data_IF_150913397193
#
_entry.id   IF_150913397193
#
_cell.length_a   1.000
_cell.length_b   1.000
_cell.length_c   1.000
_cell.angle_alpha   90.00
_cell.angle_beta   90.00
_cell.angle_gamma   90.00
#
_symmetry.space_group_name_H-M   'P 1'
#
loop_
_entity.id
_entity.type
_entity.pdbx_description
1 polymer ?
#
# COMPACT_ATOMS: atom_id res chain seq x y z
N UNK A 1 20.68 -27.88 7.71
CA UNK A 1 20.97 -26.02 8.01
C UNK A 1 19.80 -25.64 8.68
N UNK A 2 19.53 -24.97 9.73
CA UNK A 2 18.76 -24.20 10.44
C UNK A 2 18.57 -22.91 9.23
N UNK A 3 17.20 -22.98 8.55
CA UNK A 3 17.34 -21.35 7.87
C UNK A 3 17.34 -20.67 8.89
N UNK A 4 18.21 -19.54 8.41
CA UNK A 4 17.84 -18.04 8.97
C UNK A 4 16.89 -17.86 9.53
N UNK A 5 16.53 -17.26 10.68
CA UNK A 5 14.72 -17.04 10.98
C UNK A 5 14.78 -15.34 11.44
N UNK A 6 14.10 -14.33 11.38
CA UNK A 6 13.79 -13.01 11.24
C UNK A 6 13.50 -12.59 13.00
N UNK A 7 13.99 -12.04 13.79
CA UNK A 7 13.08 -11.47 14.50
C UNK A 7 12.25 -10.36 14.94
N UNK A 8 11.54 -10.52 16.06
CA UNK A 8 10.27 -10.14 15.71
C UNK A 8 9.93 -8.80 15.79
N UNK A 9 11.27 -7.90 16.61
CA UNK A 9 11.48 -6.46 16.21
C UNK A 9 11.38 -6.13 14.84
N UNK A 10 11.87 -7.27 13.62
CA UNK A 10 12.07 -6.46 12.60
C UNK A 10 10.57 -6.00 11.50
N UNK A 11 9.25 -6.38 11.72
CA UNK A 11 8.40 -6.24 11.45
C UNK A 11 7.95 -4.74 11.70
N UNK A 12 7.92 -4.18 12.93
CA UNK A 12 7.51 -2.71 13.48
C UNK A 12 8.40 -2.12 12.73
N UNK A 13 10.14 -2.53 12.58
CA UNK A 13 10.78 -1.18 12.07
C UNK A 13 10.66 -1.53 10.53
N UNK A 14 10.09 -2.33 10.00
CA UNK A 14 10.35 -2.15 8.52
C UNK A 14 8.59 -1.29 8.17
N UNK A 15 7.94 -1.35 9.00
CA UNK A 15 6.62 -0.40 8.75
C UNK A 15 6.45 0.63 9.04
N UNK A 16 7.57 1.11 9.89
CA UNK A 16 7.92 2.71 10.76
C UNK A 16 9.16 3.24 9.64
N UNK A 17 9.87 2.67 9.10
CA UNK A 17 10.80 3.02 8.28
C UNK A 17 10.10 4.02 7.27
N UNK A 18 10.21 5.13 7.09
CA UNK A 18 10.06 6.48 6.05
C UNK A 18 10.94 6.19 4.71
N UNK A 19 12.17 5.83 4.71
CA UNK A 19 12.63 5.64 3.79
C UNK A 19 13.11 4.01 3.11
N UNK A 20 12.58 4.23 1.64
CA UNK A 20 12.44 2.88 1.05
C UNK A 20 13.67 2.02 1.00
N UNK A 21 14.89 3.04 0.61
CA UNK A 21 16.19 2.68 0.81
C UNK A 21 16.53 1.80 1.59
N UNK A 22 16.04 2.03 2.65
CA UNK A 22 16.36 1.42 4.18
C UNK A 22 16.26 0.07 4.00
N UNK A 23 15.25 -0.25 3.66
CA UNK A 23 14.11 -1.62 4.04
C UNK A 23 15.44 -2.99 3.83
N UNK A 24 16.41 -2.77 2.79
CA UNK A 24 16.92 -3.96 2.57
C UNK A 24 17.83 -4.29 4.00
N UNK A 25 17.85 -3.26 4.77
CA UNK A 25 19.29 -3.36 6.01
C UNK A 25 18.10 -4.57 6.70
N UNK A 26 17.06 -4.61 7.17
CA UNK A 26 16.36 -5.23 7.93
C UNK A 26 16.22 -7.05 7.49
N UNK A 27 16.13 -6.57 6.55
CA UNK A 27 16.34 -8.39 5.83
C UNK A 27 17.91 -9.07 5.40
N UNK A 28 18.20 -10.05 6.14
CA UNK A 28 19.74 -10.59 5.63
C UNK A 28 19.74 -11.83 5.15
N UNK A 29 20.26 -12.45 4.57
CA UNK A 29 20.74 -13.42 3.37
C UNK A 29 19.49 -13.56 2.41
N UNK A 30 19.99 -14.45 1.59
CA UNK A 30 19.02 -15.07 0.32
C UNK A 30 17.88 -14.92 0.95
N UNK A 31 17.19 -16.00 2.00
CA UNK A 31 16.15 -16.23 2.22
C UNK A 31 14.91 -15.70 2.08
N UNK A 32 15.22 -14.07 2.73
CA UNK A 32 14.85 -13.19 2.85
C UNK A 32 15.28 -11.51 2.16
N UNK A 33 15.60 -11.84 1.22
CA UNK A 33 16.14 -10.86 0.36
C UNK A 33 14.61 -9.66 -0.11
N UNK A 34 13.90 -9.34 0.71
CA UNK A 34 12.11 -8.94 0.25
C UNK A 34 12.55 -7.47 -0.51
N UNK A 35 13.68 -7.09 -0.80
CA UNK A 35 13.94 -5.73 -1.19
C UNK A 35 15.38 -5.31 -1.97
N UNK A 36 15.72 -4.52 -2.78
CA UNK A 36 16.79 -4.07 -3.13
C UNK A 36 17.32 -3.19 -2.46
N UNK A 37 18.91 -2.82 -2.91
CA UNK A 37 19.38 -1.52 -2.09
C UNK A 37 17.99 -0.29 -2.50
N UNK A 38 17.58 -0.01 -3.24
CA UNK A 38 16.73 0.73 -3.88
C UNK A 38 15.43 0.85 -2.74
N UNK A 39 15.51 0.10 -2.40
CA UNK A 39 14.03 -0.05 -1.58
C UNK A 39 12.96 -0.89 -2.25
N UNK A 40 12.85 -1.22 -4.02
CA UNK A 40 11.87 -2.38 -4.70
C UNK A 40 11.77 -3.34 -4.09
N UNK A 41 10.77 -3.81 -3.86
CA UNK A 41 10.18 -5.24 -3.36
C UNK A 41 11.03 -6.29 -5.07
N UNK A 42 11.82 -7.23 -4.12
CA UNK A 42 11.99 -8.05 -5.29
C UNK A 42 11.92 -9.72 -4.52
N UNK A 43 11.33 -9.77 -3.43
CA UNK A 43 10.70 -10.99 -2.29
C UNK A 43 9.26 -11.69 -3.27
N UNK A 44 9.13 -11.96 -4.18
CA UNK A 44 8.10 -12.30 -4.91
C UNK A 44 8.61 -13.73 -4.79
N UNK A 45 9.82 -14.02 -5.17
CA UNK A 45 9.45 -15.54 -5.54
C UNK A 45 10.29 -16.09 -3.76
N UNK A 46 10.02 -15.61 -2.94
CA UNK A 46 11.26 -16.37 -1.26
C UNK A 46 9.86 -17.20 -1.13
N UNK A 47 10.79 -18.44 -0.64
CA UNK A 47 9.43 -19.45 -0.27
C UNK A 47 8.55 -19.27 0.61
N UNK A 48 8.94 -17.80 2.02
CA UNK A 48 8.37 -17.59 2.89
C UNK A 48 6.98 -16.61 2.08
N UNK A 49 7.29 -15.90 1.19
CA UNK A 49 6.15 -15.31 0.48
C UNK A 49 5.59 -15.78 -0.22
N UNK A 50 5.71 -16.57 -1.02
CA UNK A 50 5.01 -17.73 -1.79
C UNK A 50 3.76 -18.54 -1.08
N UNK A 51 4.50 -19.16 0.48
CA UNK A 51 3.49 -19.48 1.17
C UNK A 51 2.64 -18.91 1.84
N UNK A 52 2.93 -17.52 2.13
CA UNK A 52 1.85 -16.57 2.49
C UNK A 52 1.22 -16.21 1.75
N UNK A 53 1.62 -16.04 0.89
CA UNK A 53 0.51 -15.64 -0.65
C UNK A 53 -0.43 -16.37 -0.63
N UNK A 54 -0.09 -17.85 -0.64
CA UNK A 54 -0.54 -18.86 -1.49
C UNK A 54 -1.89 -19.16 -0.49
N UNK A 55 -1.52 -18.94 1.36
CA UNK A 55 -2.47 -19.10 1.92
C UNK A 55 -3.91 -17.79 2.29
N UNK A 56 -3.04 -16.73 2.28
CA UNK A 56 -4.11 -15.58 2.09
C UNK A 56 -5.15 -15.35 0.84
N UNK A 57 -4.88 -15.88 -0.33
CA UNK A 57 -5.15 -15.60 -1.87
C UNK A 57 -6.40 -15.24 -1.64
N UNK A 58 -7.68 -16.31 -1.36
CA UNK A 58 -8.56 -16.35 -1.39
C UNK A 58 -9.45 -15.29 -0.68
N UNK A 59 -9.53 -15.36 0.11
CA UNK A 59 -9.83 -14.97 1.63
C UNK A 59 -9.26 -14.16 2.99
N UNK A 60 -9.23 -13.42 3.55
CA UNK A 60 -8.88 -13.06 4.88
C UNK A 60 -8.61 -14.09 6.13
N UNK A 61 -7.44 -14.05 6.08
CA UNK A 61 -6.45 -15.19 7.05
C UNK A 61 -5.86 -14.45 8.02
N UNK A 62 -6.50 -14.44 9.48
CA UNK A 62 -6.01 -14.19 10.64
C UNK A 62 -4.55 -14.85 11.10
N UNK A 63 -3.60 -13.58 11.58
CA UNK A 63 -2.29 -13.91 11.77
C UNK A 63 -2.04 -14.93 12.54
N UNK A 64 -2.90 -15.35 13.60
CA UNK A 64 -2.66 -16.46 14.68
C UNK A 64 -2.79 -17.76 13.70
N UNK A 65 -3.71 -18.19 13.14
CA UNK A 65 -4.04 -18.85 12.44
C UNK A 65 -2.57 -19.04 11.19
N UNK A 66 -2.19 -17.81 10.51
CA UNK A 66 -0.98 -17.73 9.97
C UNK A 66 0.43 -18.18 9.80
N UNK A 67 0.86 -17.77 11.68
CA UNK A 67 1.91 -18.27 12.67
C UNK A 67 1.66 -19.71 12.61
N UNK A 68 0.27 -20.43 13.19
CA UNK A 68 0.08 -21.92 13.47
C UNK A 68 0.51 -22.40 11.96
N UNK A 69 0.05 -22.29 10.99
CA UNK A 69 0.47 -22.55 10.07
C UNK A 69 1.76 -22.92 9.52
N UNK A 70 2.27 -21.79 9.64
CA UNK A 70 3.69 -22.09 8.73
C UNK A 70 4.99 -22.32 9.99
N UNK A 71 4.65 -22.33 11.15
CA UNK A 71 5.60 -22.73 12.43
C UNK A 71 5.18 -24.33 11.84
N UNK A 72 4.36 -25.01 11.31
CA UNK A 72 4.28 -26.43 11.30
C UNK A 72 5.26 -27.21 9.71
N UNK A 73 5.81 -28.58 9.97
CA UNK A 73 6.54 -28.71 9.10
C UNK A 73 5.33 -28.52 8.03
N UNK A 74 5.79 -28.72 6.07
CA UNK A 74 7.01 -28.62 6.37
C UNK A 74 7.75 -27.44 6.25
N UNK A 75 7.05 -25.89 6.62
CA UNK A 75 7.84 -24.74 6.56
C UNK A 75 8.92 -24.35 8.07
N UNK A 76 7.99 -24.77 9.09
CA UNK A 76 9.02 -24.35 10.45
C UNK A 76 9.67 -23.07 10.46
N UNK A 77 8.63 -21.76 10.00
CA UNK A 77 9.18 -20.17 9.97
C UNK A 77 8.53 -19.94 11.72
N UNK A 78 9.68 -19.43 12.10
CA UNK A 78 9.51 -18.72 13.20
C UNK A 78 8.21 -17.55 12.97
N UNK A 79 7.43 -17.43 14.30
CA UNK A 79 6.71 -16.37 14.80
C UNK A 79 7.64 -14.80 14.01
N UNK A 80 8.60 -14.48 14.59
CA UNK A 80 9.23 -13.38 13.85
C UNK A 80 9.62 -13.65 12.56
N UNK A 81 9.62 -15.11 12.19
CA UNK A 81 9.79 -14.81 10.32
C UNK A 81 8.71 -14.68 9.81
N UNK A 82 7.31 -14.89 10.37
CA UNK A 82 6.12 -15.02 9.79
C UNK A 82 5.86 -13.03 9.52
N UNK A 83 5.77 -12.71 11.27
CA UNK A 83 5.27 -11.63 11.06
C UNK A 83 6.03 -10.90 10.40
N UNK A 84 7.70 -10.59 10.47
CA UNK A 84 8.29 -10.00 9.50
C UNK A 84 7.98 -9.89 7.69
N UNK A 85 7.88 -11.11 7.47
CA UNK A 85 7.62 -11.38 6.16
C UNK A 85 6.00 -10.88 5.54
N UNK A 86 5.01 -11.07 6.44
CA UNK A 86 3.89 -9.81 6.49
C UNK A 86 3.91 -8.86 6.57
N UNK A 87 4.73 -8.08 6.87
CA UNK A 87 5.14 -6.75 7.27
C UNK A 87 5.75 -5.89 5.80
N UNK A 88 6.49 -6.94 5.84
CA UNK A 88 7.28 -6.75 4.33
C UNK A 88 6.59 -7.03 3.10
N UNK A 89 5.45 -8.07 2.72
CA UNK A 89 4.68 -7.82 1.80
C UNK A 89 3.48 -6.78 1.69
N UNK A 90 3.04 -6.15 3.00
CA UNK A 90 2.23 -5.58 3.66
C UNK A 90 2.80 -3.61 2.83
N UNK A 91 4.10 -3.79 3.11
CA UNK A 91 5.35 -3.01 2.91
C UNK A 91 5.48 -2.89 1.06
N UNK A 92 4.86 -3.81 0.56
CA UNK A 92 5.10 -4.10 -0.51
C UNK A 92 4.24 -3.68 -1.65
N UNK A 93 2.94 -3.38 -0.81
CA UNK A 93 1.58 -3.47 -1.08
C UNK A 93 0.75 -4.94 -1.96
N UNK A 94 1.72 -5.93 -1.65
CA UNK A 94 0.81 -7.23 -2.36
C UNK A 94 -0.22 -7.81 -1.34
N UNK A 95 -0.52 -7.13 0.33
CA UNK A 95 -1.18 -7.49 1.21
C UNK A 95 -2.33 -6.70 1.63
N UNK A 96 -3.66 -6.77 1.91
CA UNK A 96 -4.65 -6.48 2.56
C UNK A 96 -5.18 -6.52 4.47
N UNK A 97 -5.26 -5.58 4.82
CA UNK A 97 -4.38 -5.95 6.57
C UNK A 97 -6.21 -5.26 6.73
N UNK A 98 -6.61 -6.36 7.48
CA UNK A 98 -8.01 -5.66 8.71
C UNK A 98 -7.52 -5.94 9.82
N UNK A 99 -8.45 -5.07 10.52
CA UNK A 99 -8.55 -5.05 11.74
C UNK A 99 -8.99 -3.91 12.43
N UNK A 100 -9.75 -4.06 13.67
CA UNK A 100 -10.75 -3.76 14.43
C UNK A 100 -12.15 -3.45 13.43
N UNK A 101 -12.51 -4.36 12.20
CA UNK A 101 -13.18 -3.96 11.57
C UNK A 101 -13.32 -3.21 10.18
N UNK A 102 -12.25 -2.93 9.90
CA UNK A 102 -11.72 -1.97 9.28
C UNK A 102 -10.36 -2.55 8.20
N UNK A 103 -10.66 -2.14 7.08
CA UNK A 103 -9.49 -2.82 5.68
C UNK A 103 -8.28 -1.77 5.63
N UNK A 104 -7.42 -1.89 5.83
CA UNK A 104 -6.20 -1.02 5.78
C UNK A 104 -5.62 -1.27 4.14
N UNK A 105 -5.19 -0.67 3.46
CA UNK A 105 -4.84 -1.01 1.97
C UNK A 105 -3.32 -0.76 1.83
N UNK A 106 -2.79 0.49 2.67
CA UNK A 106 -1.69 0.85 2.58
C UNK A 106 -0.95 0.55 4.15
N UNK A 107 0.40 0.40 4.03
CA UNK A 107 1.32 0.38 5.17
C UNK A 107 1.27 1.52 6.16
N UNK A 108 0.84 2.51 5.03
CA UNK A 108 0.81 4.14 6.07
C UNK A 108 -0.81 4.38 6.77
N UNK A 109 -1.85 3.43 6.40
CA UNK A 109 -3.14 3.58 6.46
C UNK A 109 -2.71 3.52 8.34
N UNK A 110 -4.10 4.12 9.14
CA UNK A 110 -3.59 4.42 10.15
C UNK A 110 -4.34 2.95 10.89
N UNK A 111 -3.25 3.00 11.79
CA UNK A 111 -3.31 1.28 12.96
C UNK A 111 -2.35 0.13 12.59
N UNK A 112 -1.97 0.57 10.93
CA UNK A 112 -0.91 -0.63 10.55
C UNK A 112 -0.11 -0.84 11.60
N UNK A 113 0.79 -0.11 12.13
CA UNK A 113 1.80 0.30 13.04
C UNK A 113 1.45 -0.53 14.22
N UNK A 114 0.41 -0.55 14.82
CA UNK A 114 -0.24 -1.17 15.88
C UNK A 114 -0.37 -2.64 15.48
N UNK A 115 -1.06 -3.36 14.64
CA UNK A 115 -0.96 -4.87 14.28
C UNK A 115 0.23 -5.49 14.02
N UNK A 116 1.75 -4.74 13.77
CA UNK A 116 2.78 -5.14 13.48
C UNK A 116 3.41 -4.66 14.96
N UNK A 117 2.93 -3.83 15.66
CA UNK A 117 3.58 -3.63 17.04
C UNK A 117 3.62 -4.86 17.94
N UNK A 118 2.67 -5.69 17.77
CA UNK A 118 2.80 -6.47 18.81
C UNK A 118 2.42 -8.06 18.37
N UNK A 119 2.80 -9.12 19.30
CA UNK A 119 1.80 -10.14 18.61
C UNK A 119 1.04 -10.68 18.91
N UNK A 120 -0.19 -10.09 20.20
CA UNK A 120 -1.17 -9.73 20.48
C UNK A 120 -1.90 -9.44 18.99
N UNK A 121 -1.66 -8.05 19.03
CA UNK A 121 -2.18 -7.31 17.94
C UNK A 121 -2.23 -7.95 16.31
N UNK A 122 -1.53 -8.69 16.08
CA UNK A 122 -0.90 -9.10 14.40
C UNK A 122 -1.96 -10.51 14.23
N UNK A 123 -2.05 -11.29 15.78
CA UNK A 123 -2.69 -12.19 16.02
C UNK A 123 -4.28 -12.07 15.84
N UNK A 124 -4.49 -10.82 16.24
CA UNK A 124 -6.23 -10.16 16.12
C UNK A 124 -6.59 -9.85 14.19
N UNK A 125 -5.27 -9.77 13.86
CA UNK A 125 -5.61 -8.90 12.53
C UNK A 125 -5.39 -10.15 11.63
N UNK A 126 -6.28 -9.79 10.36
CA UNK A 126 -6.60 -10.93 9.30
C UNK A 126 -5.94 -9.98 7.67
N UNK A 127 -5.49 -10.92 6.78
CA UNK A 127 -4.69 -10.35 6.08
C UNK A 127 -5.36 -11.43 5.01
N UNK A 128 -5.29 -10.56 3.53
CA UNK A 128 -5.45 -11.22 1.96
C UNK A 128 -4.69 -10.75 1.13
N UNK A 129 -4.49 -11.54 -0.01
CA UNK A 129 -3.56 -10.91 -1.10
C UNK A 129 -4.73 -10.05 -1.71
N UNK A 130 -3.65 -9.26 -2.30
CA UNK A 130 -3.98 -8.35 -3.28
C UNK A 130 -4.43 -9.09 -4.79
N UNK A 131 -5.81 -9.29 -5.34
CA UNK A 131 -5.96 -10.52 -6.18
C UNK A 131 -5.91 -9.69 -7.45
N UNK A 132 -5.36 -8.30 -7.75
CA UNK A 132 -5.73 -7.31 -9.06
C UNK A 132 -4.32 -6.32 -8.62
N UNK A 133 -3.38 -6.05 -10.01
CA UNK A 133 -2.11 -5.06 -9.89
C UNK A 133 -2.23 -4.31 -10.93
N UNK A 134 -1.92 -3.19 -11.24
CA UNK A 134 -2.02 -2.26 -12.49
C UNK A 134 -0.55 -2.98 -13.35
N UNK A 135 -0.76 -2.96 -14.69
CA UNK A 135 0.48 -2.94 -15.36
C UNK A 135 1.56 -2.47 -15.04
N UNK A 136 3.03 -2.73 -15.31
CA UNK A 136 3.73 -1.74 -14.78
C UNK A 136 3.80 -0.81 -16.08
N UNK A 137 3.40 -0.21 -17.40
CA UNK A 137 2.94 1.31 -18.11
C UNK A 137 2.27 1.82 -17.45
N UNK A 138 1.13 1.45 -16.74
CA UNK A 138 -0.47 1.75 -16.21
C UNK A 138 0.45 2.42 -14.68
N UNK A 139 1.35 2.18 -13.81
CA UNK A 139 2.02 2.23 -12.75
C UNK A 139 2.66 3.86 -13.13
N UNK A 140 3.75 3.34 -13.67
CA UNK A 140 4.50 4.32 -14.43
C UNK A 140 3.86 5.59 -14.99
N UNK A 141 2.98 5.56 -15.71
CA UNK A 141 2.36 6.64 -16.17
C UNK A 141 1.62 7.63 -15.03
N UNK A 142 1.00 6.72 -13.86
CA UNK A 142 0.28 7.15 -12.93
C UNK A 142 1.07 7.98 -11.81
N UNK A 143 2.16 7.22 -11.77
CA UNK A 143 3.36 8.02 -10.59
C UNK A 143 3.94 9.12 -10.97
N UNK A 144 4.42 9.13 -12.81
CA UNK A 144 5.00 10.57 -13.67
C UNK A 144 3.71 11.30 -13.72
N UNK A 145 2.47 11.13 -13.90
CA UNK A 145 1.88 12.60 -13.64
C UNK A 145 1.37 12.85 -12.09
N UNK A 146 1.48 12.03 -11.30
CA UNK A 146 1.04 12.52 -9.94
C UNK A 146 2.94 13.52 -9.61
N UNK A 147 3.92 13.21 -10.04
CA UNK A 147 5.29 13.49 -10.11
C UNK A 147 5.33 15.25 -10.54
N UNK A 148 5.02 14.99 -12.08
CA UNK A 148 5.06 15.94 -12.89
C UNK A 148 4.07 17.47 -11.92
N UNK A 149 2.78 17.64 -11.88
CA UNK A 149 1.86 18.49 -10.64
C UNK A 149 2.80 18.45 -8.54
N UNK A 150 3.31 18.18 -8.85
CA UNK A 150 4.60 17.82 -7.44
C UNK A 150 2.70 17.74 -6.64
N UNK A 151 2.58 16.81 -6.67
CA UNK A 151 1.53 16.02 -5.64
C UNK A 151 1.80 16.54 -4.34
N UNK A 152 2.87 16.25 -3.53
CA UNK A 152 2.81 16.38 -2.39
C UNK A 152 2.52 17.71 -1.46
N UNK A 153 2.72 18.74 -2.57
CA UNK A 153 2.47 20.11 -1.70
C UNK A 153 0.73 20.31 -1.63
N UNK A 154 -0.04 19.34 -1.92
CA UNK A 154 -1.58 19.82 -2.62
C UNK A 154 -2.00 18.50 -1.56
N UNK A 155 -1.62 16.95 -1.58
CA UNK A 155 -2.21 16.12 -0.56
C UNK A 155 -1.31 15.62 0.74
N UNK A 156 -0.35 16.23 0.80
CA UNK A 156 0.53 16.21 1.95
C UNK A 156 1.50 14.25 1.60
N UNK A 157 1.11 13.65 0.66
CA UNK A 157 1.75 12.51 0.22
C UNK A 157 2.82 12.39 -0.70
N UNK A 158 3.77 11.47 -0.78
CA UNK A 158 5.30 11.47 -1.25
C UNK A 158 5.05 10.66 -1.89
N UNK A 159 5.08 10.60 -3.19
CA UNK A 159 4.85 9.56 -4.30
C UNK A 159 6.12 9.48 -5.33
N UNK A 160 6.30 8.25 -5.45
CA UNK A 160 7.36 7.60 -6.15
C UNK A 160 7.01 6.68 -6.85
N UNK A 161 8.26 6.09 -7.91
CA UNK A 161 7.78 4.78 -8.38
C UNK A 161 7.31 3.28 -7.94
N UNK A 162 8.08 3.39 -6.82
CA UNK A 162 7.89 2.25 -5.49
C UNK A 162 7.00 2.60 -4.88
N UNK A 163 5.50 3.61 -4.93
CA UNK A 163 4.58 3.85 -4.46
C UNK A 163 3.43 2.23 -5.00
N UNK A 164 2.70 1.93 -3.81
CA UNK A 164 2.24 0.38 -4.32
C UNK A 164 0.46 1.07 -5.60
N UNK A 165 -0.20 0.74 -6.16
CA UNK A 165 -0.82 0.30 -6.82
C UNK A 165 -1.91 1.60 -6.12
N UNK A 166 -2.52 1.00 -4.96
CA UNK A 166 -3.71 1.81 -4.43
C UNK A 166 -3.44 3.08 -3.73
N UNK A 167 -2.08 2.85 -3.30
CA UNK A 167 -1.45 4.55 -2.75
C UNK A 167 -1.90 5.45 -4.39
N UNK A 168 -1.49 4.96 -4.97
CA UNK A 168 -1.09 5.85 -6.44
C UNK A 168 -2.52 6.45 -7.07
N UNK A 169 -3.68 5.16 -7.28
CA UNK A 169 -4.83 5.38 -7.26
C UNK A 169 -5.60 6.29 -6.29
N UNK A 170 -5.22 6.12 -4.91
CA UNK A 170 -5.68 6.85 -3.86
C UNK A 170 -5.64 8.59 -4.19
N UNK A 171 -3.90 8.68 -4.44
CA UNK A 171 -3.45 9.77 -4.84
C UNK A 171 -4.26 10.63 -5.99
N UNK A 172 -4.61 9.82 -6.89
CA UNK A 172 -5.12 10.99 -8.06
C UNK A 172 -6.22 11.36 -7.26
N UNK A 173 -6.99 10.56 -6.93
CA UNK A 173 -8.47 10.61 -6.24
C UNK A 173 -8.44 11.74 -5.32
N UNK A 174 -7.72 11.99 -4.26
CA UNK A 174 -6.97 12.94 -3.53
C UNK A 174 -6.81 14.07 -4.15
N UNK A 175 -5.97 13.86 -5.48
CA UNK A 175 -5.67 15.49 -5.99
C UNK A 175 -6.72 15.51 -7.07
N UNK A 176 -7.83 14.78 -7.32
CA UNK A 176 -9.04 15.09 -8.19
C UNK A 176 -9.67 15.91 -6.78
N UNK A 177 -9.99 15.61 -5.91
CA UNK A 177 -10.56 16.58 -4.88
C UNK A 177 -10.39 17.34 -4.61
N UNK A 178 -9.49 17.81 -4.27
CA UNK A 178 -8.11 18.47 -3.90
C UNK A 178 -8.45 20.11 -4.88
N UNK A 179 -8.54 19.81 -5.87
CA UNK A 179 -8.71 20.82 -6.95
C UNK A 179 -10.07 21.03 -7.79
N UNK A 180 -11.04 20.05 -7.45
CA UNK A 180 -12.62 20.34 -7.23
C UNK A 180 -13.03 21.15 -6.12
N UNK A 181 -12.42 20.79 -5.36
CA UNK A 181 -13.37 21.46 -4.02
C UNK A 181 -12.49 23.31 -4.06
N UNK A 182 -11.52 23.28 -4.30
CA UNK A 182 -11.01 24.57 -4.75
C UNK A 182 -11.49 25.30 -6.16
N UNK A 183 -12.00 25.07 -7.23
CA UNK A 183 -12.53 25.38 -8.35
C UNK A 183 -13.65 26.16 -7.46
N UNK A 184 -14.90 24.97 -6.94
CA UNK A 184 -15.76 25.19 -5.87
C UNK A 184 -15.97 26.37 -5.39
N UNK A 185 -14.74 26.77 -4.33
CA UNK A 185 -14.56 27.73 -3.53
C UNK A 185 -14.33 29.13 -4.18
N UNK A 186 -13.63 29.05 -5.35
CA UNK A 186 -12.93 30.32 -6.03
C UNK A 186 -14.41 30.75 -6.60
N UNK A 187 -15.17 30.13 -7.30
CA UNK A 187 -16.09 30.36 -7.73
C UNK A 187 -17.40 31.15 -6.89
N UNK A 188 -17.39 30.72 -6.08
CA UNK A 188 -18.36 31.35 -4.56
C UNK A 188 -17.98 32.20 -4.20
N UNK A 189 -16.65 32.24 -3.90
CA UNK A 189 -15.77 33.93 -3.48
C UNK A 189 -15.53 34.49 -4.23
N UNK A 190 -15.20 34.52 -5.61
CA UNK A 190 -14.66 35.37 -6.65
C UNK A 190 -15.36 35.95 -8.00
N UNK A 191 -16.18 36.99 -7.87
CA UNK A 191 -17.69 37.26 -8.72
C UNK A 191 -17.49 37.45 -10.58
N UNK A 192 -15.54 37.18 -10.62
CA UNK A 192 -15.52 37.49 -11.92
C UNK A 192 -14.59 36.15 -12.33
N UNK A 193 -14.74 35.00 -11.44
CA UNK A 193 -14.22 34.06 -11.98
C UNK A 193 -14.74 33.18 -12.50
N UNK A 194 -15.87 33.33 -12.91
CA UNK A 194 -16.53 32.03 -14.52
C UNK A 194 -16.29 33.09 -15.52
N UNK A 195 -15.94 34.07 -15.24
CA UNK A 195 -15.63 34.97 -16.92
C UNK A 195 -13.75 35.36 -17.41
N UNK A 196 -13.03 35.03 -16.37
CA UNK A 196 -11.96 34.88 -16.44
C UNK A 196 -11.71 33.35 -17.24
N UNK A 197 -12.19 32.52 -16.12
CA UNK A 197 -12.28 30.78 -16.49
C UNK A 197 -13.33 30.58 -16.36
N UNK A 198 -13.60 30.52 -18.07
CA UNK A 198 -14.67 29.80 -18.81
C UNK A 198 -14.80 28.26 -18.48
N UNK A 199 -14.05 27.60 -18.60
CA UNK A 199 -13.60 26.23 -18.16
C UNK A 199 -13.47 25.29 -17.20
N UNK A 200 -13.66 26.27 -15.97
CA UNK A 200 -13.22 26.02 -14.71
C UNK A 200 -14.68 25.25 -14.05
N UNK A 201 -15.70 25.43 -14.66
CA UNK A 201 -16.58 24.50 -13.83
C UNK A 201 -16.89 23.39 -14.67
N UNK A 202 -16.57 23.02 -16.34
CA UNK A 202 -16.40 22.55 -16.11
C UNK A 202 -15.44 20.88 -15.71
N UNK A 203 -14.22 21.51 -15.84
CA UNK A 203 -13.12 21.06 -15.61
C UNK A 203 -12.96 20.34 -13.85
N UNK A 204 -13.64 21.03 -12.95
CA UNK A 204 -14.20 20.70 -12.07
C UNK A 204 -15.25 19.68 -11.48
N UNK A 205 -16.52 19.52 -13.03
CA UNK A 205 -17.27 18.77 -12.65
C UNK A 205 -16.38 17.50 -13.26
N UNK A 206 -15.89 17.76 -14.25
CA UNK A 206 -14.93 16.50 -15.13
C UNK A 206 -13.83 16.19 -13.29
N UNK A 207 -13.01 16.50 -12.97
CA UNK A 207 -12.73 15.98 -11.83
C UNK A 207 -13.34 15.22 -10.76
N UNK A 208 -14.86 15.55 -10.86
CA UNK A 208 -15.71 14.98 -9.90
C UNK A 208 -16.29 13.69 -10.16
N UNK A 209 -15.89 13.29 -11.27
CA UNK A 209 -16.06 11.72 -11.69
C UNK A 209 -14.97 11.09 -10.67
N UNK A 210 -14.20 11.83 -10.66
CA UNK A 210 -12.87 10.83 -9.96
C UNK A 210 -12.49 10.51 -8.32
N UNK A 211 -13.29 11.42 -7.77
CA UNK A 211 -13.69 11.31 -6.21
C UNK A 211 -14.46 10.59 -5.51
N UNK A 212 -14.74 9.73 -6.03
CA UNK A 212 -15.63 8.52 -5.92
C UNK A 212 -14.74 7.50 -4.99
N UNK A 213 -14.70 7.00 -3.84
CA UNK A 213 -14.49 5.85 -2.99
C UNK A 213 -13.74 4.49 -3.76
N UNK A 214 -12.58 4.28 -3.51
CA UNK A 214 -11.59 3.76 -3.46
C UNK A 214 -11.49 2.89 -3.15
N UNK A 215 -11.52 1.16 -3.83
CA UNK A 215 -11.36 0.08 -2.77
C UNK A 215 -10.72 -1.09 -3.93
N UNK A 216 -10.47 -2.14 -3.42
CA UNK A 216 -9.85 -3.49 -3.79
C UNK A 216 -10.70 -3.61 -4.78
N UNK A 217 -11.50 -3.83 -4.99
CA UNK A 217 -13.23 -4.32 -5.81
C UNK A 217 -12.47 -3.08 -7.16
N UNK A 218 -12.31 -1.88 -6.70
CA UNK A 218 -12.48 -0.98 -7.96
C UNK A 218 -11.19 0.22 -8.34
N UNK A 219 -10.14 -0.38 -7.64
CA UNK A 219 -9.18 0.77 -8.07
C UNK A 219 -8.67 0.06 -9.44
N UNK A 220 -8.45 -0.69 -9.91
CA UNK A 220 -8.04 -1.25 -11.29
C UNK A 220 -8.34 -0.42 -12.49
N UNK A 221 -10.08 -0.52 -12.17
CA UNK A 221 -10.94 0.10 -13.40
C UNK A 221 -10.84 1.77 -12.60
N UNK A 222 -10.95 2.11 -12.05
CA UNK A 222 -10.41 3.44 -11.69
C UNK A 222 -9.30 3.96 -12.13
N UNK A 223 -8.40 3.25 -12.07
CA UNK A 223 -6.99 3.63 -12.75
C UNK A 223 -6.71 3.56 -14.31
N UNK A 224 -8.03 3.02 -15.03
CA UNK A 224 -7.55 3.13 -16.55
C UNK A 224 -8.62 4.44 -16.72
N UNK A 225 -9.31 4.50 -15.85
CA UNK A 225 -11.09 6.04 -16.67
C UNK A 225 -9.51 7.32 -16.07
N UNK A 226 -8.72 7.49 -15.65
CA UNK A 226 -7.47 8.40 -15.52
C UNK A 226 -6.68 9.02 -17.04
#
# INVERSE_FOLDING_TARGET
RLASQLGDSVAAAVIKQANNARLQQFFSGSDFAFFDAQGNFVGENLKVSEEILYKVRNTFVDGGTLEKDLEQPPTGFTFGTVISSVAALMRAGKLIAKHNGAEKFSWRDDGVATIFGTSREFRKASFKAVSKSLTIAQKQELAQFLLDIDVDKYIGRKIDYNTNDFELVNAVRDTAKHFADKVGTLRNSEKEFDKLFPKAGDNAAYLGNFTGAVSEANYIDKAVEF
#
